data_IF_131895314887
#
_entry.id   IF_131895314887
#
_cell.length_a   1.000
_cell.length_b   1.000
_cell.length_c   1.000
_cell.angle_alpha   90.00
_cell.angle_beta   90.00
_cell.angle_gamma   90.00
#
_symmetry.space_group_name_H-M   'P 1'
#
loop_
_entity.id
_entity.type
_entity.pdbx_description
1 polymer ?
#
# COMPACT_ATOMS: atom_id res chain seq x y z
N UNK A 1 -24.05 1.56 3.71
CA UNK A 1 -22.86 1.25 3.36
C UNK A 1 -21.75 1.21 4.35
N UNK A 2 -21.90 2.04 5.40
CA UNK A 2 -21.43 2.47 6.86
C UNK A 2 -21.16 0.61 7.28
N UNK A 3 -22.14 0.02 7.16
CA UNK A 3 -22.11 -1.65 7.84
C UNK A 3 -21.39 -2.57 7.61
N UNK A 4 -21.19 -2.70 5.70
CA UNK A 4 -20.05 -3.30 5.29
C UNK A 4 -18.84 -3.23 5.44
N UNK A 5 -18.44 -2.24 6.20
CA UNK A 5 -17.07 -2.18 6.51
C UNK A 5 -16.66 -2.61 8.09
N UNK A 6 -17.43 -2.53 8.73
CA UNK A 6 -17.72 -3.02 10.25
C UNK A 6 -17.96 -4.26 10.49
N UNK A 7 -18.83 -5.10 9.52
CA UNK A 7 -19.09 -5.87 9.37
C UNK A 7 -18.01 -7.14 9.03
N UNK A 8 -17.08 -6.85 7.97
CA UNK A 8 -16.34 -7.25 7.42
C UNK A 8 -15.08 -7.85 8.12
N UNK A 9 -15.01 -7.36 9.00
CA UNK A 9 -13.89 -7.43 10.38
C UNK A 9 -14.26 -8.99 11.69
N UNK A 10 -15.58 -8.76 11.39
CA UNK A 10 -16.08 -9.97 12.30
C UNK A 10 -16.94 -11.35 11.96
N UNK A 11 -16.71 -10.96 10.33
CA UNK A 11 -17.50 -12.26 9.97
C UNK A 11 -16.92 -13.76 10.04
N UNK A 12 -17.29 -15.10 10.74
CA UNK A 12 -16.15 -16.22 10.67
C UNK A 12 -15.90 -16.68 8.91
N UNK A 13 -14.79 -16.64 8.53
CA UNK A 13 -14.58 -16.95 6.86
C UNK A 13 -15.08 -18.35 6.77
N UNK A 14 -15.42 -18.23 5.69
CA UNK A 14 -15.84 -20.00 4.69
C UNK A 14 -15.12 -20.15 3.53
N UNK A 15 -15.21 -21.07 3.63
CA UNK A 15 -14.01 -21.94 2.70
C UNK A 15 -14.18 -21.09 1.05
N UNK A 16 -13.27 -20.70 0.51
CA UNK A 16 -13.32 -20.30 -1.09
C UNK A 16 -14.12 -20.96 -1.84
N UNK A 17 -15.49 -20.33 -2.76
CA UNK A 17 -15.75 -20.54 -3.62
C UNK A 17 -16.01 -19.86 -4.89
N UNK A 18 -16.27 -20.99 -5.86
CA UNK A 18 -16.12 -20.01 -7.18
C UNK A 18 -15.42 -19.09 -7.74
N UNK A 19 -15.42 -17.94 -7.80
CA UNK A 19 -14.61 -17.38 -8.46
C UNK A 19 -13.53 -16.98 -6.95
N UNK A 20 -13.34 -16.52 -6.00
CA UNK A 20 -12.54 -16.53 -4.91
C UNK A 20 -11.87 -18.10 -4.35
N UNK A 21 -11.87 -19.07 -5.41
CA UNK A 21 -11.04 -20.65 -5.41
C UNK A 21 -9.62 -19.80 -6.20
N UNK A 22 -9.78 -18.97 -6.91
CA UNK A 22 -8.27 -18.49 -7.21
C UNK A 22 -7.96 -16.87 -7.39
N UNK A 23 -8.22 -16.62 -5.87
CA UNK A 23 -8.02 -15.25 -5.21
C UNK A 23 -5.91 -15.53 -5.44
N UNK A 24 -5.25 -16.75 -5.29
CA UNK A 24 -4.00 -16.94 -5.29
C UNK A 24 -3.62 -16.09 -6.97
N UNK A 25 -4.31 -16.46 -8.03
CA UNK A 25 -3.69 -16.12 -9.24
C UNK A 25 -3.59 -14.30 -8.71
N UNK A 26 -4.27 -13.87 -8.13
CA UNK A 26 -3.71 -12.91 -7.80
C UNK A 26 -1.91 -12.14 -7.92
N UNK A 27 -1.93 -12.81 -6.63
CA UNK A 27 -0.62 -12.80 -6.71
C UNK A 27 0.45 -13.62 -7.71
N UNK A 28 -0.10 -14.99 -8.01
CA UNK A 28 0.79 -15.60 -8.72
C UNK A 28 1.09 -14.86 -10.52
N UNK A 29 0.08 -13.80 -10.88
CA UNK A 29 0.19 -13.89 -11.70
C UNK A 29 1.46 -12.47 -11.92
N UNK A 30 1.28 -11.42 -11.42
CA UNK A 30 3.04 -10.46 -11.06
C UNK A 30 3.91 -10.93 -10.96
N UNK A 31 4.01 -12.13 -10.19
CA UNK A 31 4.92 -12.82 -9.83
C UNK A 31 5.70 -13.47 -10.95
N UNK A 32 4.99 -14.46 -11.29
CA UNK A 32 5.48 -15.19 -12.68
C UNK A 32 6.21 -13.97 -13.84
N UNK A 33 4.94 -12.42 -13.94
CA UNK A 33 5.77 -12.06 -14.72
C UNK A 33 7.04 -10.90 -14.15
N UNK A 34 7.52 -11.10 -13.22
CA UNK A 34 8.41 -10.70 -12.16
C UNK A 34 9.97 -11.68 -12.71
N UNK A 35 8.93 -13.30 -12.31
CA UNK A 35 10.26 -14.34 -12.30
C UNK A 35 10.74 -14.39 -13.67
N UNK A 36 9.79 -14.27 -14.67
CA UNK A 36 10.21 -14.48 -16.19
C UNK A 36 10.67 -13.30 -16.99
N UNK A 37 10.70 -12.10 -16.08
CA UNK A 37 11.34 -10.78 -16.98
C UNK A 37 13.17 -11.12 -16.19
N UNK A 38 12.89 -11.39 -15.09
CA UNK A 38 14.52 -11.37 -13.79
C UNK A 38 14.89 -13.10 -14.75
N UNK A 39 14.77 -14.03 -14.56
CA UNK A 39 15.30 -15.14 -15.06
C UNK A 39 15.29 -14.94 -16.58
N UNK A 40 14.42 -15.01 -17.31
CA UNK A 40 14.41 -14.66 -19.12
C UNK A 40 15.56 -13.53 -19.20
N UNK A 41 16.46 -13.38 -18.63
CA UNK A 41 17.66 -12.18 -19.24
C UNK A 41 17.14 -11.01 -20.38
N UNK A 42 17.95 -11.30 -21.13
CA UNK A 42 17.72 -10.00 -22.51
C UNK A 42 17.31 -10.82 -23.34
N UNK A 43 16.94 -11.71 -23.43
CA UNK A 43 15.93 -12.78 -24.45
C UNK A 43 14.06 -12.23 -24.25
N UNK A 44 13.70 -11.84 -22.71
CA UNK A 44 12.55 -10.70 -22.80
C UNK A 44 12.53 -8.80 -22.94
N UNK A 45 14.06 -8.43 -23.43
CA UNK A 45 13.74 -7.20 -23.35
C UNK A 45 12.96 -6.45 -24.53
N UNK A 46 13.15 -7.09 -25.47
CA UNK A 46 11.67 -6.31 -26.25
C UNK A 46 10.02 -6.55 -26.12
N UNK A 47 9.79 -7.95 -25.80
CA UNK A 47 8.61 -7.65 -24.58
C UNK A 47 8.14 -7.86 -23.26
N UNK A 48 9.02 -7.72 -22.60
CA UNK A 48 8.60 -7.77 -20.96
C UNK A 48 7.97 -6.28 -20.62
N UNK A 49 8.23 -5.17 -21.39
CA UNK A 49 7.01 -4.34 -20.55
C UNK A 49 5.86 -4.82 -21.14
N UNK A 50 5.18 -5.15 -22.00
CA UNK A 50 4.10 -5.74 -22.69
C UNK A 50 4.02 -6.33 -21.50
N UNK A 51 4.67 -7.74 -20.87
CA UNK A 51 3.99 -8.72 -20.44
C UNK A 51 3.85 -8.32 -19.36
N UNK A 52 5.10 -7.50 -18.23
CA UNK A 52 4.39 -6.83 -17.12
C UNK A 52 3.38 -6.52 -17.12
N UNK A 53 2.92 -5.64 -18.12
CA UNK A 53 1.55 -4.70 -18.01
C UNK A 53 0.15 -5.83 -17.99
N UNK A 54 0.78 -6.70 -19.44
CA UNK A 54 -0.58 -8.18 -19.27
C UNK A 54 -0.51 -8.70 -17.95
N UNK A 55 0.58 -9.13 -17.21
CA UNK A 55 0.17 -9.47 -15.93
C UNK A 55 -0.61 -9.34 -14.81
N UNK A 56 -0.37 -7.69 -14.93
CA UNK A 56 -0.97 -7.09 -13.91
C UNK A 56 -2.38 -6.71 -14.51
N UNK A 57 -2.34 -6.43 -15.60
CA UNK A 57 -3.82 -6.36 -16.39
C UNK A 57 -4.97 -7.33 -15.63
N UNK A 58 -3.96 -8.76 -15.87
CA UNK A 58 -4.54 -10.08 -15.94
C UNK A 58 -4.93 -10.08 -14.13
N UNK A 59 -4.17 -9.74 -12.99
CA UNK A 59 -4.45 -9.70 -11.77
C UNK A 59 -5.73 -8.64 -11.37
N UNK A 60 -5.83 -7.67 -12.15
CA UNK A 60 -7.19 -6.75 -12.12
C UNK A 60 -8.01 -7.36 -12.52
N UNK A 61 -8.31 -8.11 -13.34
CA UNK A 61 -8.99 -8.91 -13.89
C UNK A 61 -10.21 -9.86 -13.27
N UNK A 62 -8.99 -10.43 -12.49
CA UNK A 62 -9.20 -11.58 -11.42
C UNK A 62 -10.16 -10.84 -10.47
N UNK A 63 -9.51 -10.01 -9.93
CA UNK A 63 -9.87 -9.31 -8.66
C UNK A 63 -11.20 -8.68 -8.80
N UNK A 64 -11.45 -7.73 -10.24
CA UNK A 64 -12.81 -7.97 -10.66
C UNK A 64 -13.54 -8.99 -10.26
N UNK A 65 -13.43 -10.26 -10.88
CA UNK A 65 -14.35 -11.38 -11.33
C UNK A 65 -14.93 -12.04 -9.86
N UNK A 66 -14.06 -12.06 -9.15
CA UNK A 66 -13.85 -12.41 -7.48
C UNK A 66 -15.03 -11.20 -6.81
N UNK A 67 -14.55 -9.86 -7.08
CA UNK A 67 -15.69 -8.92 -6.59
C UNK A 67 -17.05 -8.92 -6.55
N UNK A 68 -17.42 -9.39 -7.84
CA UNK A 68 -18.39 -9.34 -8.58
C UNK A 68 -19.15 -10.92 -8.23
N UNK A 69 -18.77 -11.74 -7.69
CA UNK A 69 -19.04 -12.98 -7.20
C UNK A 69 -19.06 -13.00 -6.14
N UNK A 70 -18.28 -12.32 -5.03
CA UNK A 70 -18.68 -12.02 -3.83
C UNK A 70 -19.89 -10.81 -3.54
N UNK A 71 -20.09 -9.75 -4.11
CA UNK A 71 -21.24 -9.03 -4.02
C UNK A 71 -22.70 -9.83 -4.23
N UNK A 72 -22.45 -10.99 -5.36
CA UNK A 72 -23.72 -12.20 -5.30
C UNK A 72 -24.19 -12.67 -4.33
N UNK A 73 -23.02 -13.02 -3.13
CA UNK A 73 -23.60 -13.55 -2.14
C UNK A 73 -24.15 -13.06 -1.22
N UNK A 74 -24.78 -13.61 0.05
CA UNK A 74 -25.08 -13.12 1.09
C UNK A 74 -23.91 -12.55 1.97
N UNK A 75 -24.26 -11.28 2.98
CA UNK A 75 -23.25 -10.58 3.24
C UNK A 75 -22.13 -11.91 4.49
N UNK A 76 -23.39 -12.66 5.03
CA UNK A 76 -22.19 -13.47 6.06
C UNK A 76 -21.33 -14.46 5.38
N UNK A 77 -21.18 -14.61 4.00
CA UNK A 77 -20.36 -15.31 3.57
C UNK A 77 -19.22 -14.50 2.23
N UNK A 78 -19.14 -13.28 2.54
CA UNK A 78 -18.31 -12.74 1.95
C UNK A 78 -17.22 -12.28 2.18
N UNK A 79 -16.85 -12.98 3.37
CA UNK A 79 -15.60 -13.41 3.96
C UNK A 79 -15.18 -15.08 3.62
N UNK A 80 -14.13 -15.07 2.69
CA UNK A 80 -13.67 -16.22 2.29
C UNK A 80 -12.34 -16.60 2.15
N UNK A 81 -12.05 -18.12 2.55
CA UNK A 81 -10.36 -18.16 2.94
C UNK A 81 -10.27 -19.18 2.14
N UNK A 82 -8.89 -19.50 1.67
CA UNK A 82 -8.40 -19.95 0.92
C UNK A 82 -6.95 -20.99 1.58
N UNK A 83 -7.13 -22.05 2.01
CA UNK A 83 -5.47 -22.81 2.50
C UNK A 83 -5.41 -23.51 0.86
N UNK A 84 -3.75 -23.05 1.14
CA UNK A 84 -3.02 -23.51 -0.29
C UNK A 84 -2.05 -24.68 0.36
N UNK A 85 -1.65 -24.66 1.07
CA UNK A 85 -0.70 -26.13 1.97
C UNK A 85 -0.61 -25.33 3.31
N UNK A 86 -0.02 -26.55 4.50
CA UNK A 86 0.35 -26.40 5.78
C UNK A 86 1.67 -25.43 5.45
N UNK A 87 2.14 -24.31 5.82
CA UNK A 87 3.60 -24.23 5.35
C UNK A 87 4.65 -24.47 6.45
N UNK A 88 3.97 -24.09 7.65
CA UNK A 88 5.11 -24.38 9.20
C UNK A 88 4.35 -25.28 10.25
N UNK A 89 4.54 -26.74 9.51
CA UNK A 89 3.78 -27.83 10.81
C UNK A 89 5.14 -27.81 11.86
N UNK A 90 4.81 -27.22 13.11
CA UNK A 90 5.96 -27.16 14.07
C UNK A 90 5.57 -27.73 15.11
N UNK A 91 5.16 -28.83 15.68
CA UNK A 91 4.88 -29.35 17.07
C UNK A 91 2.96 -28.93 17.11
N UNK A 92 2.97 -28.01 18.35
CA UNK A 92 1.55 -27.36 18.48
C UNK A 92 1.28 -26.31 17.38
N UNK A 93 2.52 -25.55 17.26
CA UNK A 93 2.17 -24.81 16.08
C UNK A 93 2.19 -24.74 14.75
N UNK A 94 0.85 -24.84 14.38
CA UNK A 94 0.60 -25.23 12.71
C UNK A 94 0.33 -23.87 12.36
N UNK A 95 0.87 -23.64 10.85
CA UNK A 95 0.71 -22.37 10.20
C UNK A 95 0.49 -22.68 8.85
N UNK A 96 -0.76 -22.72 8.26
CA UNK A 96 -1.17 -22.67 7.04
C UNK A 96 -0.65 -21.39 6.26
N UNK A 97 -0.47 -21.66 4.78
CA UNK A 97 -0.40 -20.45 3.56
C UNK A 97 -1.80 -20.39 3.10
N UNK A 98 -2.47 -19.17 3.95
CA UNK A 98 -4.00 -18.98 3.98
C UNK A 98 -3.81 -18.10 3.47
N UNK A 99 -5.08 -17.24 2.13
CA UNK A 99 -5.61 -16.34 1.65
C UNK A 99 -6.71 -15.66 2.30
N UNK A 100 -7.09 -14.70 2.28
CA UNK A 100 -8.66 -14.06 3.21
C UNK A 100 -8.74 -13.05 2.01
N UNK A 101 -9.84 -13.04 1.34
CA UNK A 101 -10.66 -12.66 0.47
C UNK A 101 -12.10 -11.78 1.03
N UNK A 102 -11.95 -10.81 1.94
CA UNK A 102 -13.03 -10.07 2.84
C UNK A 102 -13.32 -8.62 1.97
N UNK A 103 -13.82 -7.98 2.40
CA UNK A 103 -14.12 -6.80 1.68
C UNK A 103 -13.26 -5.83 1.75
N UNK A 104 -12.75 -5.87 2.74
CA UNK A 104 -11.17 -4.95 3.20
C UNK A 104 -9.81 -5.33 2.27
N UNK A 105 -9.94 -6.29 2.25
CA UNK A 105 -8.59 -6.77 1.57
C UNK A 105 -8.64 -6.31 -0.11
N UNK A 106 -10.27 -6.59 -0.53
CA UNK A 106 -10.72 -6.78 -2.24
C UNK A 106 -10.59 -5.12 -2.37
N UNK A 107 -11.24 -4.31 -1.78
CA UNK A 107 -10.92 -2.92 -2.03
C UNK A 107 -9.20 -2.51 -2.10
N UNK A 108 -8.21 -2.58 -1.10
CA UNK A 108 -7.01 -2.89 -1.31
C UNK A 108 -6.48 -3.29 -2.74
N UNK A 109 -6.93 -5.01 -2.99
CA UNK A 109 -6.75 -5.64 -4.39
C UNK A 109 -7.20 -4.59 -5.55
N UNK A 110 -8.18 -4.13 -5.56
CA UNK A 110 -8.53 -3.45 -6.44
C UNK A 110 -8.07 -1.94 -6.49
N UNK A 111 -7.02 -1.09 -5.48
CA UNK A 111 -6.76 0.04 -5.95
C UNK A 111 -5.40 -0.81 -6.42
N UNK A 112 -4.48 -1.77 -5.69
CA UNK A 112 -3.45 -2.21 -5.90
C UNK A 112 -3.03 -2.48 -7.58
N UNK A 113 -4.06 -3.29 -8.12
CA UNK A 113 -4.18 -3.85 -9.46
C UNK A 113 -4.42 -2.51 -10.43
N UNK A 114 -5.30 -1.83 -10.29
CA UNK A 114 -6.41 -0.82 -11.16
C UNK A 114 -4.99 0.03 -11.44
N UNK A 115 -4.51 0.37 -10.09
CA UNK A 115 -3.61 1.79 -10.29
C UNK A 115 -2.55 1.06 -10.19
N UNK A 116 -2.01 0.20 -10.32
CA UNK A 116 -0.59 -0.80 -10.59
C UNK A 116 -0.18 -0.77 -11.81
N UNK A 117 -1.89 -1.17 -13.04
CA UNK A 117 -1.97 -1.52 -14.15
C UNK A 117 -1.68 0.10 -14.86
N UNK A 118 -1.98 0.64 -14.42
CA UNK A 118 -2.50 2.25 -15.12
C UNK A 118 -0.62 2.66 -14.88
N UNK A 119 0.07 2.79 -13.76
CA UNK A 119 1.41 3.06 -13.80
C UNK A 119 2.25 2.37 -14.38
N UNK A 120 1.82 0.62 -14.81
CA UNK A 120 2.72 -0.29 -15.66
C UNK A 120 2.14 0.95 -17.27
N UNK A 121 1.09 0.80 -17.48
CA UNK A 121 1.65 1.48 -18.69
C UNK A 121 1.72 2.70 -19.33
N UNK A 122 1.59 3.81 -18.13
CA UNK A 122 3.13 4.89 -17.98
C UNK A 122 4.02 4.62 -18.39
N UNK A 123 4.60 3.45 -17.71
CA UNK A 123 5.92 3.35 -17.32
C UNK A 123 6.20 2.61 -19.01
N UNK A 124 5.56 1.93 -19.65
CA UNK A 124 5.77 2.15 -21.39
C UNK A 124 6.36 2.78 -21.57
N UNK A 125 5.91 4.13 -21.94
CA UNK A 125 6.56 5.43 -22.43
C UNK A 125 7.70 5.84 -21.86
N UNK A 126 7.50 6.42 -20.37
CA UNK A 126 8.56 7.21 -19.39
C UNK A 126 9.80 6.16 -19.40
N UNK A 127 9.96 4.60 -19.92
CA UNK A 127 11.31 4.34 -19.49
C UNK A 127 11.45 4.07 -21.36
N UNK A 128 11.00 4.07 -21.82
CA UNK A 128 11.22 3.71 -23.56
C UNK A 128 12.27 3.83 -23.62
N UNK A 129 13.12 4.35 -23.73
CA UNK A 129 15.02 4.46 -23.48
C UNK A 129 15.90 4.31 -22.45
N UNK A 130 15.41 3.53 -21.57
CA UNK A 130 16.33 3.24 -20.74
C UNK A 130 16.67 1.56 -20.80
N UNK A 131 18.11 1.25 -21.03
CA UNK A 131 18.40 0.24 -21.33
C UNK A 131 17.82 -1.31 -20.62
N UNK A 132 17.76 -0.37 -19.44
CA UNK A 132 17.62 -1.49 -17.99
C UNK A 132 15.78 -1.85 -17.94
N UNK A 133 15.38 -1.29 -19.15
CA UNK A 133 13.82 -1.53 -18.82
C UNK A 133 12.52 -2.68 -18.33
N UNK A 134 13.60 -3.95 -18.68
CA UNK A 134 13.01 -5.36 -18.56
C UNK A 134 13.55 -5.23 -16.62
N UNK A 135 14.50 -4.67 -16.27
CA UNK A 135 14.66 -4.93 -14.72
C UNK A 135 13.53 -4.30 -13.63
N UNK A 136 13.71 -2.85 -14.30
CA UNK A 136 12.42 -2.08 -14.30
C UNK A 136 10.73 -2.60 -14.36
N UNK A 137 10.37 -3.38 -14.95
CA UNK A 137 8.97 -3.74 -15.09
C UNK A 137 9.22 -5.49 -14.22
N UNK A 138 10.18 -5.78 -14.17
CA UNK A 138 10.33 -7.10 -13.08
C UNK A 138 10.14 -6.64 -11.79
N UNK A 139 10.78 -5.41 -11.46
CA UNK A 139 10.21 -4.58 -9.77
C UNK A 139 9.42 -4.42 -9.59
N UNK A 140 8.20 -4.09 -10.75
CA UNK A 140 7.34 -3.22 -10.41
C UNK A 140 6.28 -4.48 -10.59
N UNK A 141 6.38 -5.53 -11.15
CA UNK A 141 5.58 -6.76 -10.73
C UNK A 141 5.43 -7.49 -9.24
N UNK A 142 7.09 -7.54 -9.60
CA UNK A 142 7.45 -7.83 -7.80
C UNK A 142 6.77 -7.17 -6.67
N UNK A 143 6.84 -5.90 -7.09
CA UNK A 143 6.03 -5.27 -5.66
C UNK A 143 4.71 -5.22 -5.91
N UNK A 144 4.19 -5.09 -6.71
CA UNK A 144 2.82 -5.55 -6.71
C UNK A 144 2.30 -7.05 -6.30
N UNK A 145 2.77 -8.15 -6.55
CA UNK A 145 2.80 -9.21 -6.41
C UNK A 145 3.12 -9.44 -4.42
N UNK A 146 4.08 -8.68 -3.91
CA UNK A 146 4.70 -8.81 -2.70
C UNK A 146 2.97 -7.70 -1.74
N UNK A 147 2.53 -6.97 -2.15
CA UNK A 147 1.55 -6.23 -2.00
C UNK A 147 0.01 -6.80 -2.07
N UNK A 148 0.39 -7.51 -2.73
CA UNK A 148 -1.26 -8.81 -2.88
C UNK A 148 -0.83 -9.50 -2.05
N UNK A 149 0.15 -10.27 -1.88
CA UNK A 149 0.10 -11.12 -0.83
C UNK A 149 0.06 -10.36 1.15
N UNK A 150 0.87 -9.43 0.94
CA UNK A 150 0.33 -8.53 2.34
C UNK A 150 -1.12 -8.21 2.64
N UNK A 151 -1.71 -7.90 1.79
CA UNK A 151 -3.72 -7.69 1.97
C UNK A 151 -4.17 -8.90 1.70
N UNK A 152 -3.82 -9.89 1.19
CA UNK A 152 -4.76 -11.44 1.24
C UNK A 152 -4.07 -12.31 2.14
N UNK A 153 -3.20 -12.35 2.96
CA UNK A 153 -2.68 -12.70 3.76
C UNK A 153 -3.92 -12.92 4.92
N UNK A 154 -4.04 -14.04 5.41
CA UNK A 154 -4.96 -14.81 6.63
C UNK A 154 -4.21 -14.81 7.92
N UNK A 155 -2.90 -14.62 8.41
CA UNK A 155 -1.87 -14.13 9.54
C UNK A 155 -1.20 -13.13 9.42
N UNK A 156 -0.86 -12.72 10.60
CA UNK A 156 0.39 -11.79 10.90
C UNK A 156 1.88 -12.01 10.05
N UNK A 157 2.12 -13.66 10.07
CA UNK A 157 3.43 -14.10 9.64
C UNK A 157 3.27 -13.51 8.18
N UNK A 158 2.37 -14.21 7.64
CA UNK A 158 1.93 -14.55 6.14
C UNK A 158 2.14 -12.81 5.41
N UNK A 159 1.66 -11.91 6.51
CA UNK A 159 1.37 -10.79 5.93
C UNK A 159 2.57 -10.19 5.76
N UNK A 160 3.72 -10.63 7.29
CA UNK A 160 4.90 -9.78 7.43
C UNK A 160 5.53 -10.16 6.25
N UNK A 161 5.60 -11.43 5.16
CA UNK A 161 6.19 -11.92 4.62
C UNK A 161 6.01 -11.00 3.03
N UNK A 162 4.64 -10.57 3.31
CA UNK A 162 4.34 -9.47 1.55
C UNK A 162 4.97 -8.20 2.64
N UNK A 163 5.21 -7.78 3.50
CA UNK A 163 5.52 -6.55 4.12
C UNK A 163 6.98 -6.39 3.99
N UNK A 164 7.91 -7.19 3.80
CA UNK A 164 8.98 -7.22 3.62
C UNK A 164 9.57 -7.78 1.98
N UNK A 165 8.86 -8.32 1.44
CA UNK A 165 8.37 -8.32 -0.14
C UNK A 165 8.64 -6.86 -0.41
N UNK A 166 7.64 -6.59 -0.15
CA UNK A 166 7.31 -4.57 -0.58
C UNK A 166 8.64 -3.76 -0.09
N UNK A 167 9.14 -4.49 0.55
CA UNK A 167 10.34 -3.40 1.43
C UNK A 167 11.63 -3.27 0.44
N UNK A 168 11.73 -5.10 0.28
CA UNK A 168 12.77 -4.99 -1.16
C UNK A 168 12.65 -4.70 -2.00
N UNK A 169 11.14 -4.89 -2.48
CA UNK A 169 10.74 -4.44 -4.05
C UNK A 169 10.95 -2.59 -4.13
N UNK A 170 10.83 -2.07 -2.89
CA UNK A 170 11.06 -0.80 -3.25
C UNK A 170 12.28 -0.08 -2.80
N UNK A 171 13.28 -1.17 -2.09
CA UNK A 171 14.39 -0.76 -1.99
C UNK A 171 15.17 -0.84 -3.59
N UNK A 172 15.08 -1.63 -4.18
CA UNK A 172 15.14 -1.79 -5.79
C UNK A 172 14.37 -1.30 -6.70
N UNK A 173 13.79 -0.52 -6.49
CA UNK A 173 12.97 0.33 -7.41
C UNK A 173 13.44 2.33 -6.76
N UNK A 174 13.40 2.26 -5.31
CA UNK A 174 13.99 3.90 -5.21
C UNK A 174 15.89 3.53 -5.97
N UNK A 175 16.33 2.76 -5.73
CA UNK A 175 17.72 2.66 -5.87
C UNK A 175 18.32 2.35 -7.39
N UNK A 176 17.04 2.42 -8.40
CA UNK A 176 16.95 1.52 -10.10
C UNK A 176 17.95 1.91 -10.58
N UNK A 177 18.62 3.32 -10.31
CA UNK A 177 19.72 4.06 -10.88
C UNK A 177 20.82 4.23 -9.84
N UNK A 178 21.23 3.04 -9.63
CA UNK A 178 22.15 2.96 -8.42
C UNK A 178 23.73 3.10 -9.01
N UNK A 179 23.99 3.68 -10.16
CA UNK A 179 25.09 4.34 -10.62
C UNK A 179 25.47 5.45 -10.14
N UNK A 180 24.21 6.26 -9.78
CA UNK A 180 24.67 7.33 -8.72
C UNK A 180 24.74 7.12 -7.07
N UNK A 181 25.32 7.98 -6.48
CA UNK A 181 25.96 7.41 -5.47
C UNK A 181 24.54 8.16 -4.02
N UNK A 182 23.80 9.21 -4.60
CA UNK A 182 22.64 9.80 -4.20
C UNK A 182 21.61 9.60 -4.07
N UNK A 183 21.35 8.18 -5.25
CA UNK A 183 20.03 7.56 -5.54
C UNK A 183 20.32 6.57 -4.58
N UNK A 184 21.66 5.11 -4.48
CA UNK A 184 21.94 4.56 -3.95
C UNK A 184 21.58 4.82 -1.97
N UNK A 185 22.03 5.85 -1.78
CA UNK A 185 21.93 6.96 -0.46
C UNK A 185 20.50 6.68 0.22
N UNK A 186 20.19 7.31 -1.19
CA UNK A 186 18.11 7.19 -0.64
C UNK A 186 17.78 5.90 -0.42
N UNK A 187 18.17 4.99 -1.38
CA UNK A 187 17.09 3.44 -1.23
C UNK A 187 17.71 2.83 0.28
N UNK A 188 19.08 3.17 0.39
CA UNK A 188 19.42 2.61 1.64
C UNK A 188 18.78 3.31 3.26
N UNK A 189 18.85 4.33 2.80
CA UNK A 189 18.16 5.08 4.05
C UNK A 189 16.75 5.12 4.03
N UNK A 190 16.15 4.85 3.15
CA UNK A 190 14.35 3.93 2.87
C UNK A 190 14.33 2.66 3.18
N UNK A 191 15.46 1.64 3.37
CA UNK A 191 15.41 0.52 3.80
C UNK A 191 15.82 0.61 5.18
N UNK A 192 16.53 1.24 5.33
CA UNK A 192 17.23 0.90 7.09
C UNK A 192 15.92 1.42 8.11
N UNK A 193 15.63 2.86 7.41
CA UNK A 193 14.53 3.37 8.06
C UNK A 193 13.43 2.52 8.13
N UNK A 194 12.63 1.98 6.82
CA UNK A 194 11.80 0.80 7.30
C UNK A 194 12.07 -0.57 8.25
N UNK A 195 12.89 -0.66 8.18
CA UNK A 195 13.65 -2.40 8.99
C UNK A 195 13.30 -1.49 10.94
N UNK A 196 13.78 -0.21 10.97
CA UNK A 196 13.61 -0.28 12.21
C UNK A 196 11.60 -0.70 12.50
N UNK A 197 10.86 -0.65 11.67
CA UNK A 197 9.52 -0.33 11.72
C UNK A 197 9.20 -2.13 11.83
N UNK A 198 9.78 -2.44 10.96
CA UNK A 198 9.55 -4.50 10.48
C UNK A 198 10.26 -4.80 11.77
N UNK A 199 11.11 -4.34 12.67
CA UNK A 199 11.82 -5.10 13.62
C UNK A 199 10.59 -4.73 14.61
N UNK A 200 9.58 -3.73 14.67
CA UNK A 200 8.57 -3.36 16.15
C UNK A 200 7.17 -4.78 15.20
N UNK A 201 6.94 -4.69 14.37
CA UNK A 201 5.61 -5.43 13.53
C UNK A 201 6.52 -6.95 13.69
N UNK A 202 7.71 -7.42 14.05
CA UNK A 202 8.19 -9.28 14.01
C UNK A 202 8.35 -9.48 15.62
N UNK A 203 8.46 -8.32 16.66
CA UNK A 203 8.36 -8.58 18.01
C UNK A 203 6.86 -8.43 18.54
N UNK A 204 5.81 -7.65 17.56
CA UNK A 204 4.65 -8.26 17.82
C UNK A 204 3.48 -9.25 17.40
N UNK A 205 3.99 -9.91 16.23
CA UNK A 205 3.94 -11.50 16.33
C UNK A 205 4.27 -12.48 17.34
N UNK A 206 5.87 -11.83 17.33
CA UNK A 206 6.77 -12.96 18.52
C UNK A 206 5.57 -12.89 19.72
N UNK A 207 5.43 -11.18 20.26
CA UNK A 207 4.68 -11.36 21.40
C UNK A 207 2.92 -12.17 21.27
N UNK A 208 2.49 -11.62 19.96
CA UNK A 208 0.74 -12.52 19.59
C UNK A 208 0.99 -14.22 19.89
N UNK A 209 1.95 -14.78 19.21
CA UNK A 209 1.86 -15.88 19.35
C UNK A 209 2.55 -16.69 21.02
N UNK A 210 3.28 -15.82 21.61
CA UNK A 210 3.46 -16.38 23.32
C UNK A 210 1.83 -15.91 24.16
N UNK A 211 1.35 -14.86 23.65
CA UNK A 211 -0.05 -14.58 24.48
C UNK A 211 -1.52 -15.36 24.00
N UNK A 212 -1.35 -15.74 22.41
CA UNK A 212 -2.59 -16.27 21.93
C UNK A 212 -2.51 -17.41 21.68
N UNK A 213 -1.15 -18.33 21.39
CA UNK A 213 -0.35 -19.47 21.02
C UNK A 213 -0.79 -19.45 19.52
N UNK A 214 -0.93 -18.63 18.75
CA UNK A 214 -1.22 -18.17 17.13
C UNK A 214 -1.21 -17.28 16.75
N UNK A 215 -1.06 -16.59 15.46
CA UNK A 215 -0.76 -15.49 14.69
C UNK A 215 -1.66 -15.55 13.40
N UNK A 216 -2.51 -16.26 13.20
CA UNK A 216 -3.41 -16.49 12.13
C UNK A 216 -4.93 -15.44 12.98
N UNK A 217 -5.16 -14.42 12.17
CA UNK A 217 -6.62 -13.34 12.60
C UNK A 217 -7.49 -13.97 13.26
N UNK A 218 -7.62 -14.98 13.13
CA UNK A 218 -9.06 -15.71 13.84
C UNK A 218 -8.34 -15.92 15.34
N UNK A 219 -7.61 -16.84 15.28
CA UNK A 219 -6.90 -17.00 16.82
C UNK A 219 -6.90 -15.56 17.50
N UNK A 220 -6.30 -14.49 16.87
CA UNK A 220 -5.99 -13.68 18.16
C UNK A 220 -6.69 -12.72 17.86
N UNK A 221 -8.07 -12.66 17.05
CA UNK A 221 -9.39 -12.00 17.47
C UNK A 221 -10.26 -12.48 18.12
N UNK A 222 -10.02 -14.20 18.67
CA UNK A 222 -11.19 -14.38 19.42
C UNK A 222 -10.22 -14.49 21.05
N UNK A 223 -8.87 -14.13 21.39
CA UNK A 223 -7.94 -13.93 22.17
C UNK A 223 -7.54 -12.98 23.04
N UNK A 224 -8.13 -11.74 22.58
CA UNK A 224 -8.10 -10.85 22.48
C UNK A 224 -8.83 -10.03 23.74
N UNK A 225 -10.37 -11.04 23.89
CA UNK A 225 -11.31 -10.59 24.50
C UNK A 225 -11.41 -11.45 26.28
N UNK A 226 -9.71 -12.61 26.42
CA UNK A 226 -9.49 -13.12 27.52
C UNK A 226 -7.97 -12.70 27.58
N UNK A 227 -7.63 -12.30 27.12
CA UNK A 227 -5.62 -11.80 27.42
C UNK A 227 -5.66 -10.85 28.22
N UNK A 228 -4.23 -10.42 28.90
CA UNK A 228 -3.72 -9.80 29.76
C UNK A 228 -3.93 -8.06 29.00
N UNK A 229 -4.11 -7.25 29.45
CA UNK A 229 -4.68 -6.14 28.39
C UNK A 229 -3.05 -5.10 28.49
N UNK A 230 -2.17 -5.49 29.74
CA UNK A 230 -0.67 -5.53 29.10
C UNK A 230 -0.28 -5.70 27.93
N UNK A 231 -0.40 -6.96 27.62
CA UNK A 231 0.48 -7.51 26.37
C UNK A 231 -0.52 -7.29 25.12
N UNK A 232 -2.00 -6.55 25.15
CA UNK A 232 -2.13 -6.46 24.14
C UNK A 232 -2.14 -5.09 23.65
N UNK A 233 -1.85 -3.92 24.61
CA UNK A 233 -1.83 -3.24 24.57
C UNK A 233 -0.03 -2.65 23.93
N UNK A 234 1.19 -3.80 24.36
CA UNK A 234 2.14 -4.28 24.17
C UNK A 234 2.43 -4.43 22.56
N UNK A 235 1.52 -5.34 22.23
CA UNK A 235 0.74 -5.87 20.89
C UNK A 235 0.71 -4.42 19.90
N UNK A 236 -0.51 -3.51 19.93
CA UNK A 236 -0.71 -2.38 19.48
C UNK A 236 -0.09 -1.40 19.41
N UNK A 237 0.67 -1.56 20.44
CA UNK A 237 2.29 -0.45 20.09
C UNK A 237 3.27 -0.63 19.09
N UNK A 238 3.45 -2.08 19.12
CA UNK A 238 4.19 -2.49 18.38
C UNK A 238 3.77 -2.32 17.01
N UNK A 239 2.54 -2.80 16.76
CA UNK A 239 2.58 -2.62 15.10
C UNK A 239 1.90 -1.26 15.40
N UNK A 240 2.23 -0.37 15.81
CA UNK A 240 2.08 1.04 15.31
C UNK A 240 3.96 1.31 14.76
N UNK A 241 4.44 0.78 15.74
CA UNK A 241 5.59 0.85 15.09
C UNK A 241 6.47 0.29 13.32
N UNK A 242 5.14 -0.75 13.80
CA UNK A 242 5.57 -1.37 12.29
C UNK A 242 5.03 -0.25 10.82
N UNK A 243 3.69 0.07 11.55
CA UNK A 243 3.02 0.89 10.49
C UNK A 243 3.32 2.29 10.36
N UNK A 244 4.41 2.86 11.49
CA UNK A 244 5.54 4.50 11.12
C UNK A 244 6.44 4.15 10.28
N UNK A 245 6.82 2.85 10.25
CA UNK A 245 7.89 2.34 9.02
C UNK A 245 7.34 2.75 7.68
N UNK A 246 6.98 1.97 7.53
CA UNK A 246 6.22 1.56 5.72
C UNK A 246 5.32 2.85 5.72
N UNK A 247 4.05 3.77 6.84
CA UNK A 247 3.55 4.54 6.00
C UNK A 247 3.99 6.41 6.37
N UNK A 248 5.65 6.41 6.68
CA UNK A 248 6.42 7.16 6.95
C UNK A 248 5.66 8.22 7.82
N UNK A 249 5.38 7.53 8.81
CA UNK A 249 4.40 8.54 10.08
C UNK A 249 5.96 8.61 11.26
N UNK A 250 5.57 9.79 12.03
CA UNK A 250 6.23 9.96 12.79
C UNK A 250 6.49 9.56 13.75
N UNK A 251 8.14 9.05 14.46
CA UNK A 251 9.31 9.51 14.23
C UNK A 251 10.14 9.23 12.55
N UNK A 252 9.69 8.28 12.19
CA UNK A 252 10.56 7.14 10.58
C UNK A 252 9.70 7.91 9.37
N UNK A 253 9.41 9.27 9.29
CA UNK A 253 9.02 9.59 8.09
C UNK A 253 9.83 9.91 7.11
N UNK A 254 11.34 10.21 7.41
CA UNK A 254 12.63 10.85 6.76
C UNK A 254 12.66 10.52 5.42
N UNK A 255 12.52 8.87 5.42
CA UNK A 255 12.60 8.33 3.83
C UNK A 255 12.15 8.44 2.87
N UNK A 256 10.76 9.11 3.22
CA UNK A 256 10.02 9.10 2.30
C UNK A 256 10.07 10.34 1.04
N UNK A 257 10.83 11.40 1.51
CA UNK A 257 11.09 12.88 0.53
C UNK A 257 12.37 12.36 -0.34
N UNK A 258 13.20 11.63 0.65
CA UNK A 258 14.45 10.78 -0.07
C UNK A 258 14.30 9.99 -1.63
N UNK A 259 13.45 8.92 -1.26
CA UNK A 259 12.67 8.04 -2.05
C UNK A 259 12.26 8.23 -3.36
N UNK A 260 12.19 9.76 -3.39
CA UNK A 260 11.51 10.75 -4.90
C UNK A 260 12.89 10.72 -5.74
N UNK A 261 14.10 9.70 -5.60
CA UNK A 261 15.18 9.67 -6.17
C UNK A 261 15.02 9.14 -7.58
N UNK A 262 13.85 7.85 -7.01
CA UNK A 262 13.54 6.80 -7.83
C UNK A 262 12.85 7.69 -8.76
N UNK A 263 12.56 6.51 -10.38
CA UNK A 263 11.89 7.11 -11.79
C UNK A 263 10.49 7.50 -11.06
N UNK A 264 9.97 8.42 -11.69
CA UNK A 264 8.59 8.96 -11.26
C UNK A 264 7.07 8.04 -11.14
N UNK A 265 7.54 6.75 -12.07
CA UNK A 265 6.12 5.96 -12.00
C UNK A 265 6.46 5.04 -10.49
N UNK A 266 7.70 5.22 -10.27
CA UNK A 266 8.19 4.30 -8.86
C UNK A 266 7.41 5.84 -7.63
N UNK A 267 7.21 6.91 -7.38
CA UNK A 267 6.82 7.30 -6.93
C UNK A 267 5.82 7.17 -6.99
N UNK A 268 4.85 6.82 -7.90
CA UNK A 268 3.27 6.81 -8.44
C UNK A 268 3.09 5.41 -7.88
N UNK A 269 3.33 4.41 -7.55
CA UNK A 269 3.05 3.55 -7.21
C UNK A 269 3.88 3.61 -5.83
N UNK A 270 4.60 3.87 -5.11
CA UNK A 270 4.95 3.56 -3.93
C UNK A 270 3.88 4.53 -2.99
N UNK A 271 3.92 6.00 -3.17
CA UNK A 271 3.06 6.82 -2.48
C UNK A 271 1.58 7.00 -2.85
N UNK A 272 0.92 6.52 -3.82
CA UNK A 272 -0.87 6.58 -4.10
C UNK A 272 -1.36 5.54 -3.18
N UNK A 273 -0.86 4.30 -3.70
CA UNK A 273 -1.53 3.21 -3.61
C UNK A 273 -1.38 1.93 -2.65
N UNK A 274 -0.12 1.95 -2.09
CA UNK A 274 0.39 0.50 -2.39
C UNK A 274 1.43 0.97 -0.59
N UNK A 275 2.75 0.88 -0.85
CA UNK A 275 3.63 1.02 0.48
C UNK A 275 3.23 1.88 1.53
N UNK A 276 2.79 2.80 1.14
CA UNK A 276 2.47 4.14 2.14
C UNK A 276 1.09 3.96 2.91
N UNK A 277 0.26 3.11 2.32
CA UNK A 277 -1.09 2.27 2.43
C UNK A 277 -1.05 0.98 3.35
N UNK A 278 0.16 0.32 3.42
CA UNK A 278 0.34 -0.20 4.26
C UNK A 278 0.16 -0.63 5.66
N UNK A 279 0.57 0.80 6.45
CA UNK A 279 0.59 0.85 7.75
C UNK A 279 -0.67 1.19 8.21
N UNK A 280 -1.79 1.50 7.40
CA UNK A 280 -2.83 2.19 7.60
C UNK A 280 -3.64 0.32 7.62
N UNK A 281 -3.28 0.11 6.63
CA UNK A 281 -4.22 -1.43 6.44
C UNK A 281 -4.11 -2.47 7.79
N UNK A 282 -2.23 -2.34 7.90
CA UNK A 282 -2.20 -3.21 9.64
C UNK A 282 -3.09 -2.23 10.90
N UNK A 283 -3.36 -1.28 10.76
CA UNK A 283 -3.80 -0.74 11.86
C UNK A 283 -5.45 -0.98 11.53
N UNK A 284 -6.17 -0.79 10.37
CA UNK A 284 -7.80 -1.38 10.29
C UNK A 284 -7.71 -3.00 10.21
N UNK A 285 -6.83 -3.58 10.02
CA UNK A 285 -6.69 -4.92 9.87
C UNK A 285 -7.08 -5.80 11.56
N UNK A 286 -6.04 -4.91 12.19
CA UNK A 286 -5.91 -4.95 13.77
C UNK A 286 -6.59 -4.45 15.01
N UNK A 287 -7.94 -3.91 13.63
CA UNK A 287 -9.08 -3.06 14.75
C UNK A 287 -9.20 -3.48 16.38
N UNK A 288 -9.55 -5.08 16.05
CA UNK A 288 -10.06 -5.66 17.41
C UNK A 288 -8.95 -5.50 18.83
N UNK A 289 -7.55 -5.38 18.40
CA UNK A 289 -6.54 -4.66 19.01
C UNK A 289 -6.95 -3.40 19.43
N UNK A 290 -7.55 -2.54 18.49
CA UNK A 290 -7.17 -1.50 19.02
C UNK A 290 -8.47 -0.75 19.75
N UNK A 291 -9.35 -1.56 19.54
CA UNK A 291 -10.93 -1.28 20.28
C UNK A 291 -11.03 -2.28 21.56
N UNK A 292 -9.50 -2.65 21.66
CA UNK A 292 -9.70 -3.35 22.92
C UNK A 292 -8.58 -2.68 24.03
N UNK A 293 -7.76 -1.74 23.08
CA UNK A 293 -6.62 -0.97 24.07
C UNK A 293 -6.94 0.49 23.63
N UNK A 294 -7.54 1.45 24.51
CA UNK A 294 -7.50 2.92 24.50
C UNK A 294 -6.33 3.32 24.49
N UNK A 295 -5.44 3.24 24.87
CA UNK A 295 -4.17 3.93 24.70
C UNK A 295 -3.11 3.27 23.84
N UNK A 296 -3.05 2.52 23.26
CA UNK A 296 -2.55 2.21 21.46
C UNK A 296 -3.48 2.66 20.38
N UNK A 297 -4.68 2.73 20.84
CA UNK A 297 -5.47 3.84 19.86
C UNK A 297 -5.33 5.17 19.84
N UNK A 298 -4.98 5.53 21.39
CA UNK A 298 -4.62 7.19 21.22
C UNK A 298 -3.66 7.54 20.54
N UNK A 299 -2.51 6.32 20.75
CA UNK A 299 -1.12 6.41 20.13
C UNK A 299 -0.77 6.69 18.69
N UNK A 300 -1.74 5.60 17.78
CA UNK A 300 -2.32 5.81 16.72
C UNK A 300 -2.91 7.18 16.28
N UNK A 301 -3.64 7.93 16.72
CA UNK A 301 -4.89 8.96 16.52
C UNK A 301 -2.94 10.18 16.36
N UNK A 302 -2.53 10.38 17.86
CA UNK A 302 -1.46 11.51 17.86
C UNK A 302 -0.45 11.12 16.74
N UNK A 303 0.12 9.98 16.65
CA UNK A 303 0.91 9.83 15.60
C UNK A 303 0.52 10.38 14.46
N UNK A 304 -0.84 10.05 13.69
CA UNK A 304 -1.64 10.52 12.65
C UNK A 304 -1.53 11.76 12.28
N UNK A 305 -2.03 12.65 14.18
CA UNK A 305 -2.28 14.26 13.72
C UNK A 305 -0.67 14.96 13.78
N UNK A 306 0.01 13.60 14.62
CA UNK A 306 1.36 15.15 14.38
C UNK A 306 1.94 14.77 12.95
N UNK A 307 2.00 13.64 11.84
CA UNK A 307 2.14 13.55 10.82
C UNK A 307 1.68 14.42 9.54
N UNK A 308 0.17 14.50 9.79
CA UNK A 308 -0.64 15.54 9.10
C UNK A 308 0.21 16.95 9.16
N UNK A 309 -0.29 17.15 10.67
CA UNK A 309 0.12 18.76 10.77
C UNK A 309 1.86 18.89 9.54
N UNK A 310 2.89 18.04 10.64
CA UNK A 310 4.23 18.25 9.78
C UNK A 310 4.46 18.28 8.45
N UNK A 311 3.43 16.77 7.52
CA UNK A 311 3.47 16.87 6.21
C UNK A 311 3.31 18.04 5.35
N UNK A 312 1.86 18.38 5.82
CA UNK A 312 1.33 20.09 5.10
C UNK A 312 2.52 21.04 5.72
N UNK A 313 3.27 21.33 6.73
CA UNK A 313 4.23 22.18 6.99
C UNK A 313 5.57 22.24 6.16
N UNK A 314 5.80 20.84 5.71
CA UNK A 314 6.98 20.43 4.57
C UNK A 314 6.63 20.96 3.22
N UNK A 315 5.22 20.22 3.19
CA UNK A 315 5.05 20.64 1.68
C UNK A 315 5.11 21.93 1.35
N UNK A 316 4.57 22.74 2.06
CA UNK A 316 4.61 24.52 1.71
C UNK A 316 6.12 24.82 1.53
N UNK A 317 7.00 24.19 2.22
CA UNK A 317 8.51 24.53 2.22
C UNK A 317 9.31 24.05 0.89
N UNK A 318 8.53 23.16 0.39
CA UNK A 318 9.66 22.20 -0.67
C UNK A 318 9.29 23.14 -1.99
N UNK A 319 10.20 23.29 -2.48
CA UNK A 319 10.30 23.96 -4.28
C UNK A 319 10.28 22.95 -5.36
N UNK A 320 11.29 21.46 -4.87
CA UNK A 320 10.70 20.52 -5.70
C UNK A 320 9.55 19.87 -5.98
N UNK A 321 9.08 19.79 -7.18
CA UNK A 321 7.56 18.99 -7.34
C UNK A 321 7.03 17.79 -6.93
N UNK A 322 8.30 17.19 -6.88
CA UNK A 322 8.44 15.58 -6.36
C UNK A 322 8.40 15.34 -5.08
N UNK A 323 9.04 16.40 -4.18
CA UNK A 323 9.19 16.40 -2.92
C UNK A 323 7.86 16.72 -2.27
N UNK A 324 6.64 17.98 -3.19
CA UNK A 324 6.04 18.54 -2.29
C UNK A 324 5.07 17.77 -2.38
N UNK A 325 5.01 17.08 -3.58
CA UNK A 325 4.07 15.60 -3.81
C UNK A 325 4.07 14.55 -2.57
N UNK A 326 4.90 14.73 -2.00
CA UNK A 326 5.58 13.20 -1.15
C UNK A 326 5.21 14.06 0.05
N UNK A 327 5.54 14.88 0.42
CA UNK A 327 4.76 15.67 1.57
C UNK A 327 3.38 15.69 1.85
N UNK A 328 2.93 15.90 0.42
CA UNK A 328 1.27 15.83 0.83
C UNK A 328 0.88 14.52 0.82
N UNK A 329 1.61 13.42 0.21
CA UNK A 329 1.34 12.57 0.52
C UNK A 329 1.15 11.61 2.03
N UNK A 330 2.54 12.35 2.39
CA UNK A 330 2.47 11.91 4.16
C UNK A 330 1.46 12.57 4.92
N UNK A 331 0.93 13.62 4.70
CA UNK A 331 -0.11 14.75 5.28
C UNK A 331 -1.47 13.84 4.74
N UNK A 332 -1.65 13.27 3.95
CA UNK A 332 -3.14 12.52 3.70
C UNK A 332 -2.99 10.69 4.56
N UNK A 333 -1.45 10.11 4.52
CA UNK A 333 -1.61 8.92 5.25
C UNK A 333 -2.12 9.33 6.32
N UNK A 334 -0.89 10.84 7.42
CA UNK A 334 -1.27 10.99 8.51
C UNK A 334 -2.76 11.23 8.79
N UNK A 335 -3.50 11.28 8.02
CA UNK A 335 -5.01 11.68 8.45
C UNK A 335 -5.54 10.49 8.20
N UNK A 336 -5.67 9.30 6.91
CA UNK A 336 -6.01 8.30 7.69
C UNK A 336 -5.32 7.19 8.62
N UNK A 337 -4.49 7.53 9.12
CA UNK A 337 -3.98 7.07 10.48
C UNK A 337 -4.79 7.74 11.31
N UNK A 338 -5.23 9.18 11.81
CA UNK A 338 -5.90 10.09 12.90
C UNK A 338 -7.22 9.07 12.82
N UNK A 339 -7.87 9.28 11.50
CA UNK A 339 -8.99 8.52 11.30
C UNK A 339 -9.26 7.11 12.00
N UNK A 340 -8.16 6.03 11.60
CA UNK A 340 -8.28 5.09 12.26
C UNK A 340 -8.24 4.79 13.26
N UNK A 341 -7.38 5.60 14.36
CA UNK A 341 -7.28 6.24 15.75
C UNK A 341 -8.68 6.67 16.33
N UNK A 342 -9.25 7.00 15.81
CA UNK A 342 -11.02 7.53 16.02
C UNK A 342 -11.66 6.33 16.64
N UNK A 343 -11.69 5.00 16.25
CA UNK A 343 -12.20 4.00 16.93
C UNK A 343 -13.07 3.49 15.29
N UNK A 344 -14.24 2.70 15.52
CA UNK A 344 -14.87 1.92 14.37
C UNK A 344 -15.12 2.89 13.15
N UNK A 345 -15.91 4.10 13.85
CA UNK A 345 -16.38 4.90 12.97
C UNK A 345 -14.99 5.89 12.11
N UNK A 346 -14.09 5.91 12.22
CA UNK A 346 -13.01 6.74 12.10
C UNK A 346 -12.33 5.25 10.98
N UNK A 347 -12.26 4.30 11.68
CA UNK A 347 -11.61 2.81 10.15
C UNK A 347 -12.35 3.07 9.08
N UNK A 348 -14.04 2.67 9.62
CA UNK A 348 -15.01 2.84 8.08
C UNK A 348 -14.32 4.32 7.22
N UNK A 349 -14.36 5.49 7.65
CA UNK A 349 -13.54 6.48 7.27
C UNK A 349 -12.21 6.22 6.74
N UNK A 350 -11.07 5.63 7.35
CA UNK A 350 -10.11 5.05 6.39
C UNK A 350 -10.05 4.51 6.03
N UNK A 351 -11.13 3.15 5.51
CA UNK A 351 -11.42 2.68 4.51
C UNK A 351 -12.00 3.05 3.34
N UNK A 352 -12.66 4.01 3.55
CA UNK A 352 -13.31 4.69 2.32
C UNK A 352 -12.23 6.13 1.72
N UNK A 353 -11.52 6.58 2.75
CA UNK A 353 -10.65 7.69 2.43
C UNK A 353 -9.25 6.75 1.30
N UNK A 354 -9.11 5.64 1.71
CA UNK A 354 -7.82 5.40 1.27
C UNK A 354 -8.38 4.75 -0.73
N UNK A 355 -9.30 4.44 -1.33
CA UNK A 355 -9.40 4.82 -2.68
C UNK A 355 -9.27 5.85 -3.10
N UNK A 356 -9.85 6.70 -2.74
CA UNK A 356 -10.12 8.20 -3.12
C UNK A 356 -8.40 8.47 -3.04
N UNK A 357 -7.46 9.02 -2.67
CA UNK A 357 -6.32 9.65 -3.00
C UNK A 357 -5.48 8.42 -3.97
N UNK A 358 -5.93 7.41 -3.68
CA UNK A 358 -4.96 5.97 -4.26
C UNK A 358 -5.72 6.11 -6.16
N UNK A 359 -6.48 6.85 -6.45
CA UNK A 359 -7.12 7.24 -7.97
C UNK A 359 -6.21 8.52 -7.79
N UNK A 360 -6.32 9.48 -7.28
CA UNK A 360 -6.35 11.00 -7.97
C UNK A 360 -4.59 10.66 -7.77
N UNK A 361 -4.00 10.71 -6.70
CA UNK A 361 -1.99 10.92 -6.32
C UNK A 361 -1.85 10.50 -7.48
N UNK A 362 -1.76 9.17 -8.06
CA UNK A 362 -0.71 8.38 -9.36
C UNK A 362 -0.84 9.27 -10.65
N UNK A 363 -2.18 9.92 -10.35
CA UNK A 363 -2.61 11.00 -11.91
C UNK A 363 -1.58 12.15 -11.48
N UNK A 364 -1.21 13.09 -10.09
CA UNK A 364 -0.43 13.77 -9.80
C UNK A 364 0.93 13.68 -9.91
N UNK A 365 1.16 12.46 -9.72
CA UNK A 365 2.55 11.68 -9.93
C UNK A 365 3.03 11.65 -10.77
N UNK A 366 2.24 11.23 -12.08
CA UNK A 366 2.51 10.96 -13.11
C UNK A 366 2.27 12.42 -13.92
N UNK A 367 1.50 13.26 -13.66
CA UNK A 367 1.60 14.47 -14.44
C UNK A 367 2.76 15.19 -13.95
N UNK A 368 3.30 14.92 -12.88
CA UNK A 368 4.39 15.72 -12.73
C UNK A 368 5.63 15.24 -13.41
N UNK A 369 5.58 14.08 -13.53
CA UNK A 369 6.50 13.07 -14.34
C UNK A 369 6.80 13.78 -16.07
N UNK A 370 5.77 13.76 -16.53
CA UNK A 370 5.46 14.81 -17.77
C UNK A 370 5.59 15.78 -17.08
N UNK A 371 5.35 17.18 -16.62
CA UNK A 371 6.20 17.88 -16.40
C UNK A 371 7.66 18.08 -16.80
N UNK A 372 8.28 17.38 -15.84
CA UNK A 372 9.24 17.36 -15.56
C UNK A 372 10.13 16.82 -17.14
N UNK A 373 9.53 15.54 -17.79
CA UNK A 373 9.74 15.27 -19.04
C UNK A 373 10.25 16.59 -20.31
N UNK A 374 9.17 17.58 -20.01
CA UNK A 374 8.80 18.54 -20.65
C UNK A 374 9.31 19.83 -20.60
N UNK A 375 10.14 19.55 -19.56
CA UNK A 375 10.97 20.70 -19.07
C UNK A 375 12.23 20.30 -18.84
N UNK A 376 13.00 19.26 -19.60
CA UNK A 376 14.09 19.24 -19.27
C UNK A 376 14.80 18.75 -17.84
N UNK A 377 13.78 17.57 -17.26
CA UNK A 377 14.00 16.88 -16.11
C UNK A 377 14.24 18.30 -14.74
N UNK A 378 13.65 19.22 -15.29
CA UNK A 378 13.58 20.61 -14.26
C UNK A 378 12.20 19.96 -13.31
N UNK A 379 13.15 20.38 -11.93
CA UNK A 379 12.15 20.27 -10.71
C UNK A 379 11.89 20.99 -9.98
N UNK A 380 12.30 22.32 -9.82
CA UNK A 380 11.88 23.58 -9.82
C UNK A 380 10.62 24.42 -9.98
N UNK A 381 9.66 24.02 -9.06
CA UNK A 381 8.28 24.70 -9.37
C UNK A 381 8.35 26.22 -9.36
N UNK A 382 9.37 26.92 -8.91
CA UNK A 382 9.41 28.42 -9.65
C UNK A 382 10.43 28.38 -10.94
N UNK A 383 10.54 27.67 -11.81
CA UNK A 383 10.98 27.61 -13.31
C UNK A 383 9.48 27.17 -13.88
N UNK A 384 8.47 26.74 -13.23
CA UNK A 384 7.89 26.51 -14.07
C UNK A 384 6.98 27.87 -14.42
N UNK A 385 5.88 27.76 -15.82
CA UNK A 385 5.28 28.92 -15.85
C UNK A 385 4.59 28.39 -17.44
N UNK A 386 3.11 28.97 -17.69
CA UNK A 386 2.23 28.82 -19.05
C UNK A 386 1.74 27.66 -19.49
N UNK A 387 2.35 26.39 -18.43
CA UNK A 387 1.88 25.29 -19.20
C UNK A 387 0.39 25.27 -19.27
N UNK A 388 -0.43 25.34 -18.71
CA UNK A 388 -2.06 25.37 -18.84
C UNK A 388 -2.14 25.68 -20.95
N UNK A 389 -1.14 26.17 -21.70
CA UNK A 389 -0.91 26.64 -23.00
C UNK A 389 -0.69 25.30 -23.48
N UNK A 390 0.28 24.93 -23.01
CA UNK A 390 1.35 23.75 -23.62
C UNK A 390 0.70 22.35 -23.41
N UNK A 391 0.35 22.28 -22.10
CA UNK A 391 0.56 20.61 -21.92
C UNK A 391 -1.07 20.89 -21.22
N UNK A 392 -1.93 21.47 -22.57
CA UNK A 392 -3.52 21.17 -21.55
C UNK A 392 -4.33 20.02 -20.78
N UNK A 393 -3.60 18.39 -21.44
CA UNK A 393 -4.10 17.34 -20.55
C UNK A 393 -3.46 17.13 -19.35
N UNK A 394 -1.91 17.89 -19.17
CA UNK A 394 -1.42 17.57 -17.81
C UNK A 394 -2.13 18.58 -17.06
N UNK A 395 -2.59 19.46 -17.66
CA UNK A 395 -2.80 20.84 -16.57
C UNK A 395 -3.89 20.46 -16.02
N UNK A 396 -4.82 20.19 -17.10
CA UNK A 396 -6.34 19.05 -16.78
C UNK A 396 -6.67 18.35 -15.68
N UNK A 397 -5.61 17.16 -16.05
CA UNK A 397 -5.55 16.05 -14.89
C UNK A 397 -4.90 16.52 -13.29
N UNK A 398 -3.95 17.23 -13.37
CA UNK A 398 -3.19 17.71 -11.98
C UNK A 398 -4.56 19.14 -11.29
N UNK A 399 -5.31 19.68 -12.28
CA UNK A 399 -6.54 20.49 -11.75
C UNK A 399 -7.15 19.48 -11.08
N UNK A 400 -8.13 18.98 -11.78
CA UNK A 400 -8.95 17.32 -11.12
C UNK A 400 -8.35 16.69 -9.90
N UNK A 401 -6.96 16.61 -9.78
CA UNK A 401 -6.71 16.09 -8.72
C UNK A 401 -6.14 16.87 -7.38
N UNK A 402 -5.82 18.00 -7.82
CA UNK A 402 -6.47 19.29 -6.76
C UNK A 402 -7.37 19.44 -6.22
N UNK A 403 -8.09 19.56 -6.86
CA UNK A 403 -10.16 19.98 -6.77
C UNK A 403 -10.08 18.44 -5.94
N UNK A 404 -10.06 17.40 -6.24
CA UNK A 404 -10.18 16.36 -5.47
C UNK A 404 -9.47 16.54 -4.06
N UNK A 405 -8.56 16.56 -3.67
CA UNK A 405 -7.29 16.90 -2.75
C UNK A 405 -8.01 17.96 -1.73
N UNK A 406 -8.55 19.04 -2.04
CA UNK A 406 -9.43 20.34 -1.41
C UNK A 406 -10.97 20.10 -1.28
N UNK A 407 -11.10 18.90 -1.29
CA UNK A 407 -12.62 18.20 -1.28
C UNK A 407 -13.50 19.22 -1.97
N UNK A 408 -13.19 19.61 -2.95
CA UNK A 408 -14.02 20.44 -3.71
C UNK A 408 -15.62 19.39 -3.96
N UNK A 409 -17.09 19.65 -4.18
CA UNK A 409 -17.96 18.77 -4.86
C UNK A 409 -18.12 19.13 -6.20
N UNK A 410 -18.20 18.24 -6.59
CA UNK A 410 -18.57 16.80 -6.46
C UNK A 410 -17.56 15.61 -6.14
N UNK A 411 -15.86 16.19 -6.41
CA UNK A 411 -14.71 15.13 -6.30
C UNK A 411 -14.78 14.26 -5.31
N UNK A 412 -14.22 13.48 -5.14
CA UNK A 412 -14.21 12.51 -4.10
C UNK A 412 -13.63 12.61 -2.79
N UNK A 413 -12.81 13.71 -2.53
CA UNK A 413 -12.38 14.34 -1.10
C UNK A 413 -12.88 14.67 -0.65
N UNK A 414 -14.47 15.23 -1.21
CA UNK A 414 -15.46 16.13 -0.35
C UNK A 414 -16.06 14.76 0.45
N UNK A 415 -16.21 14.05 -0.43
CA UNK A 415 -17.05 12.71 0.42
C UNK A 415 -16.49 12.10 1.64
N UNK A 416 -14.88 11.73 1.37
CA UNK A 416 -14.33 11.69 2.18
C UNK A 416 -13.50 12.30 3.46
N UNK A 417 -13.37 13.22 3.57
CA UNK A 417 -12.77 14.39 4.35
C UNK A 417 -13.77 14.96 4.95
N UNK A 418 -14.76 15.45 4.65
CA UNK A 418 -15.50 16.63 4.84
C UNK A 418 -16.63 15.82 6.14
N UNK A 419 -16.72 14.73 6.42
CA UNK A 419 -17.68 13.54 7.18
C UNK A 419 -16.87 13.19 8.13
#
# INVERSE_FOLDING_TARGET
MTSLITEGSGLAPVDASGASAFVWLLIALPLLGAAVLLLGGRRTDKFGPLLATAMSWGSFLVGVAIILHLIGLPTEERAQHLTLWNWVPAGSFQLDLGLLADPLSLTFVMLITFVGSLIHVYSIGYMEHDPDKRRFFAYLNLFIASMLLLVLADSYLLLFVGWEGVGLASYLLIGFWNWNPAYASAANKAFFVNRVGDLGLSIAIMVMFVTFGGVDYATVNEGVATANQGAITAIGLLLLVGACGKSAQFPLQSWLGDAMAGPTPVSALIHAATMVTAGVYLVVRSNVIYDATPDARLAVALVGAITLVFGAIVGCAKDDIKKALAASTMSQIGYMMLAAGLGAVGVAFASFDLPTPGLYKPGQDAGAGSVMHGMNDEVNMRRFGGLSTVMKITWATFALGWLAILGVPPFSGFWSKDK
#
